data_IF_710616895414
#
_entry.id   IF_710616895414
#
_cell.length_a   1.000
_cell.length_b   1.000
_cell.length_c   1.000
_cell.angle_alpha   90.00
_cell.angle_beta   90.00
_cell.angle_gamma   90.00
#
_symmetry.space_group_name_H-M   'P 1'
#
loop_
_entity.id
_entity.type
_entity.pdbx_description
1 polymer ?
#
# COMPACT_ATOMS: atom_id res chain seq x y z
N UNK A 1 10.96 10.55 22.41
CA UNK A 1 10.27 11.65 21.70
C UNK A 1 8.71 11.16 21.13
N UNK A 2 7.80 11.53 21.52
CA UNK A 2 6.17 11.68 21.08
C UNK A 2 5.93 10.89 19.75
N UNK A 3 5.84 10.11 18.75
CA UNK A 3 5.31 9.78 17.50
C UNK A 3 4.04 10.59 17.81
N UNK A 4 3.92 11.70 16.74
CA UNK A 4 1.94 12.42 16.13
C UNK A 4 1.76 11.97 15.22
N UNK A 5 0.80 10.86 15.54
CA UNK A 5 0.17 10.28 13.88
C UNK A 5 -1.06 11.60 13.42
N UNK A 6 -0.93 11.50 12.35
CA UNK A 6 -2.02 12.17 11.96
C UNK A 6 -3.63 11.40 11.35
N UNK A 7 -4.77 11.67 12.01
CA UNK A 7 -5.86 11.00 11.52
C UNK A 7 -6.52 11.57 10.81
N UNK A 8 -7.21 10.92 9.79
CA UNK A 8 -8.30 11.75 8.99
C UNK A 8 -9.64 10.48 9.10
N UNK A 9 -10.46 11.23 8.91
CA UNK A 9 -12.07 10.36 8.90
C UNK A 9 -12.34 10.27 7.74
N UNK A 10 -13.43 9.27 7.53
CA UNK A 10 -13.67 9.14 6.12
C UNK A 10 -14.25 10.19 5.10
N UNK A 11 -14.75 11.43 5.76
CA UNK A 11 -14.61 12.66 4.78
C UNK A 11 -13.50 13.54 4.17
N UNK A 12 -12.96 13.22 5.64
CA UNK A 12 -11.44 13.97 4.80
C UNK A 12 -10.34 13.17 4.03
N UNK A 13 -10.50 11.71 4.34
CA UNK A 13 -9.87 11.11 3.24
C UNK A 13 -10.11 11.12 2.16
N UNK A 14 -11.70 10.67 1.96
CA UNK A 14 -12.46 10.35 0.29
C UNK A 14 -11.74 12.32 -0.31
N UNK A 15 -12.07 13.31 0.56
CA UNK A 15 -11.42 14.74 -0.03
C UNK A 15 -10.05 14.58 -0.06
N UNK A 16 -8.62 13.89 0.32
CA UNK A 16 -7.81 13.95 0.17
C UNK A 16 -7.56 12.87 -0.93
N UNK A 17 -7.73 11.95 -1.23
CA UNK A 17 -7.56 10.77 -1.87
C UNK A 17 -8.38 11.12 -3.64
N UNK A 18 -9.35 11.76 -3.18
CA UNK A 18 -10.37 11.58 -4.43
C UNK A 18 -11.33 10.41 -5.04
N UNK A 19 -11.46 9.81 -3.90
CA UNK A 19 -11.87 8.05 -3.63
C UNK A 19 -13.31 8.70 -3.40
N UNK A 20 -14.37 7.83 -4.03
CA UNK A 20 -15.77 7.44 -3.19
C UNK A 20 -15.87 7.30 -1.95
N UNK A 21 -16.79 7.22 -0.94
CA UNK A 21 -17.24 6.32 -0.23
C UNK A 21 -17.35 4.51 0.03
N UNK A 22 -18.10 4.65 -1.35
CA UNK A 22 -18.08 3.52 -2.23
C UNK A 22 -17.19 2.46 -2.34
N UNK A 23 -15.88 3.27 -2.73
CA UNK A 23 -14.86 2.99 -3.47
C UNK A 23 -13.73 2.41 -1.86
N UNK A 24 -14.15 3.78 -1.14
CA UNK A 24 -13.26 3.22 0.35
C UNK A 24 -13.77 2.26 0.78
N UNK A 25 -14.57 1.71 1.09
CA UNK A 25 -15.58 0.60 1.90
C UNK A 25 -14.80 -0.60 0.70
N UNK A 26 -15.03 -0.75 -0.74
CA UNK A 26 -14.43 -1.85 -0.65
C UNK A 26 -12.82 -1.61 -0.80
N UNK A 27 -11.97 -0.87 -0.72
CA UNK A 27 -10.63 -0.90 -0.63
C UNK A 27 -10.25 -1.65 0.84
N UNK A 28 -11.00 -1.06 1.88
CA UNK A 28 -10.97 -1.56 2.99
C UNK A 28 -11.66 -2.86 3.59
N UNK A 29 -12.16 -3.61 2.88
CA UNK A 29 -12.74 -4.43 3.17
C UNK A 29 -12.06 -5.74 1.62
N UNK A 30 -11.04 -5.46 1.04
CA UNK A 30 -9.92 -5.44 0.31
C UNK A 30 -8.67 -6.00 1.21
N UNK A 31 -8.66 -5.39 2.00
CA UNK A 31 -7.75 -5.06 3.36
C UNK A 31 -6.59 -4.48 2.83
N UNK A 32 -6.75 -3.44 1.95
CA UNK A 32 -5.73 -2.66 1.48
C UNK A 32 -5.21 -1.35 2.12
N UNK A 33 -5.56 -0.96 2.43
CA UNK A 33 -5.49 -0.37 3.90
C UNK A 33 -6.66 -0.83 5.39
N UNK A 34 -6.27 -0.48 6.47
CA UNK A 34 -7.19 -0.73 7.57
C UNK A 34 -7.51 0.95 7.97
N UNK A 35 -8.33 1.22 8.88
CA UNK A 35 -8.61 2.10 10.22
C UNK A 35 -8.52 1.79 11.22
N UNK A 36 -7.60 2.58 12.11
CA UNK A 36 -7.28 2.47 13.15
C UNK A 36 -7.79 1.50 14.56
N UNK A 37 -9.00 1.47 14.09
CA UNK A 37 -10.42 0.69 14.59
C UNK A 37 -11.19 0.32 13.81
N UNK A 38 -10.99 -0.95 13.66
CA UNK A 38 -11.87 -1.40 12.46
C UNK A 38 -13.41 -1.43 12.79
N UNK A 39 -13.60 -1.79 13.81
CA UNK A 39 -14.83 -2.36 14.73
C UNK A 39 -15.92 -1.04 14.99
N UNK A 40 -15.17 -0.11 14.81
CA UNK A 40 -16.16 1.44 15.07
C UNK A 40 -16.86 1.88 13.63
N UNK A 41 -17.87 2.50 13.97
CA UNK A 41 -18.62 2.94 12.87
C UNK A 41 -17.64 4.36 12.28
N UNK A 42 -17.13 5.21 13.31
CA UNK A 42 -16.43 5.95 12.80
C UNK A 42 -14.81 5.71 12.60
N UNK A 43 -14.21 5.47 11.48
CA UNK A 43 -12.77 4.53 11.10
C UNK A 43 -12.14 6.43 10.82
N UNK A 44 -11.01 5.91 11.59
CA UNK A 44 -10.02 6.73 11.22
C UNK A 44 -8.75 6.55 10.60
N UNK A 45 -8.01 6.36 9.41
CA UNK A 45 -7.05 6.43 8.94
C UNK A 45 -5.58 7.18 9.36
N UNK A 46 -4.91 6.75 8.93
CA UNK A 46 -3.38 7.44 9.14
C UNK A 46 -2.81 8.01 7.93
N UNK A 47 -1.79 8.99 8.21
CA UNK A 47 -1.35 9.56 6.44
C UNK A 47 -0.80 7.93 5.58
N UNK A 48 -0.34 7.51 6.09
CA UNK A 48 0.20 6.10 5.67
C UNK A 48 -0.63 5.54 5.05
N UNK A 49 -2.52 5.68 5.22
CA UNK A 49 -3.91 4.89 4.25
C UNK A 49 -3.36 6.09 3.24
N UNK A 50 -3.55 6.85 3.05
CA UNK A 50 -3.49 8.04 2.31
C UNK A 50 -2.39 7.65 1.03
N UNK A 51 -0.95 7.59 1.56
CA UNK A 51 0.27 7.21 0.17
C UNK A 51 -0.42 5.84 -0.25
N UNK A 52 -0.86 4.99 0.55
CA UNK A 52 -1.01 3.94 -0.13
C UNK A 52 -2.05 3.84 -1.52
N UNK A 53 -3.51 4.82 -1.21
CA UNK A 53 -4.69 4.50 -1.75
C UNK A 53 -4.01 5.59 -3.09
N UNK A 54 -3.18 6.60 -2.88
CA UNK A 54 -2.51 7.11 -4.04
C UNK A 54 -1.96 6.69 -4.96
N UNK A 55 -0.99 5.40 -4.53
CA UNK A 55 -0.21 4.37 -5.23
C UNK A 55 -1.18 3.59 -5.60
N UNK A 56 -2.28 3.06 -5.21
CA UNK A 56 -3.40 2.45 -5.97
C UNK A 56 -4.07 2.69 -6.90
N UNK A 57 -4.40 3.94 -6.56
CA UNK A 57 -5.31 5.10 -7.41
C UNK A 57 -4.57 5.31 -8.65
N UNK A 58 -2.95 5.85 -9.12
CA UNK A 58 -2.28 5.55 -10.18
C UNK A 58 -1.94 4.66 -11.05
N UNK A 59 -1.82 3.07 -10.35
CA UNK A 59 -1.80 1.79 -10.95
C UNK A 59 -2.93 1.64 -11.43
N UNK A 60 -3.97 1.48 -10.84
CA UNK A 60 -5.72 1.29 -11.36
C UNK A 60 -5.57 2.15 -12.75
N UNK A 61 -5.30 3.56 -12.94
CA UNK A 61 -5.13 4.34 -14.25
C UNK A 61 -4.72 3.80 -15.50
N UNK A 62 -2.81 3.28 -14.77
CA UNK A 62 -2.08 2.50 -15.38
C UNK A 62 -2.19 1.28 -16.31
N UNK A 63 -3.31 0.57 -15.39
CA UNK A 63 -3.34 -0.81 -15.83
C UNK A 63 -5.13 -1.27 -16.02
N UNK A 64 -5.89 -0.14 -15.81
CA UNK A 64 -7.60 -0.21 -16.12
C UNK A 64 -7.73 -1.58 -15.58
N UNK A 65 -7.75 -1.32 -14.16
CA UNK A 65 -8.49 -2.53 -13.12
C UNK A 65 -9.42 -2.42 -12.06
N UNK A 66 -9.98 -2.84 -12.08
CA UNK A 66 -10.70 -2.68 -10.53
C UNK A 66 -10.34 -2.83 -9.48
N UNK A 67 -10.31 -2.50 -8.44
CA UNK A 67 -10.40 -2.52 -6.33
C UNK A 67 -9.46 -3.91 -6.61
N UNK A 68 -9.90 -4.79 -6.57
CA UNK A 68 -9.47 -6.82 -6.53
C UNK A 68 -8.30 -6.35 -7.02
N UNK A 69 -8.25 -6.45 -8.63
CA UNK A 69 -7.50 -6.19 -9.42
C UNK A 69 -6.01 -5.67 -8.81
N UNK A 70 -6.00 -4.48 -8.56
CA UNK A 70 -5.01 -3.64 -8.01
C UNK A 70 -4.82 -4.18 -6.75
N UNK A 71 -5.40 -4.48 -5.93
CA UNK A 71 -5.03 -5.33 -4.53
C UNK A 71 -3.89 -6.72 -4.88
N UNK A 72 -4.47 -7.45 -5.96
CA UNK A 72 -3.44 -8.32 -6.40
C UNK A 72 -2.63 -7.42 -6.70
N UNK A 73 -2.76 -7.25 -7.92
CA UNK A 73 -1.36 -6.47 -8.53
C UNK A 73 -0.29 -5.52 -7.73
N UNK A 74 -0.81 -4.48 -6.41
CA UNK A 74 0.21 -4.28 -5.54
C UNK A 74 0.78 -5.34 -4.91
N UNK A 75 0.48 -6.64 -4.37
CA UNK A 75 0.59 -7.38 -3.38
C UNK A 75 1.58 -7.84 -4.52
N UNK A 76 1.55 -8.76 -5.80
CA UNK A 76 2.68 -9.00 -6.74
C UNK A 76 3.71 -8.08 -6.80
N UNK A 77 3.48 -6.98 -7.12
CA UNK A 77 4.44 -5.79 -7.38
C UNK A 77 5.90 -5.68 -5.97
N UNK A 78 5.11 -5.41 -4.90
CA UNK A 78 5.85 -5.85 -3.68
C UNK A 78 6.29 -7.36 -3.52
N UNK A 79 6.14 -7.96 -3.66
CA UNK A 79 6.76 -9.33 -3.67
C UNK A 79 7.51 -9.61 -5.13
N UNK A 80 7.65 -8.91 -6.19
CA UNK A 80 8.63 -8.87 -7.06
C UNK A 80 9.45 -8.24 -6.76
N UNK A 81 9.14 -6.40 -6.06
CA UNK A 81 10.55 -6.03 -5.58
C UNK A 81 11.44 -6.80 -4.32
N UNK A 82 10.52 -7.44 -3.46
CA UNK A 82 11.21 -8.31 -2.42
C UNK A 82 12.00 -9.23 -2.94
N UNK A 83 11.78 -9.98 -4.13
CA UNK A 83 12.48 -11.27 -4.28
C UNK A 83 13.88 -10.50 -5.91
N UNK A 84 13.71 -9.40 -6.30
CA UNK A 84 14.54 -8.68 -6.60
C UNK A 84 15.58 -8.17 -5.45
N UNK A 85 15.58 -7.73 -5.14
CA UNK A 85 16.57 -7.33 -3.81
C UNK A 85 17.05 -8.28 -2.97
N UNK A 86 16.14 -9.62 -2.57
CA UNK A 86 16.91 -10.70 -2.33
C UNK A 86 17.92 -11.25 -3.47
N UNK A 87 17.35 -11.30 -4.73
CA UNK A 87 18.28 -11.99 -5.71
C UNK A 87 19.31 -11.25 -5.88
N UNK A 88 19.89 -9.71 -6.15
CA UNK A 88 20.54 -8.59 -5.83
C UNK A 88 22.16 -8.98 -4.54
N UNK A 89 21.03 -9.05 -3.55
CA UNK A 89 21.80 -8.99 -2.56
C UNK A 89 22.95 -10.67 -2.63
N UNK A 90 21.79 -11.76 -3.08
CA UNK A 90 23.08 -12.97 -3.29
C UNK A 90 24.24 -12.90 -4.83
N UNK A 91 23.66 -12.05 -5.43
CA UNK A 91 24.42 -11.87 -6.63
C UNK A 91 25.90 -11.10 -5.86
N UNK A 92 25.82 -10.17 -5.07
CA UNK A 92 26.56 -9.65 -4.73
C UNK A 92 27.43 -10.33 -3.36
N UNK A 93 26.89 -11.38 -3.03
CA UNK A 93 27.61 -12.24 -2.27
C UNK A 93 28.18 -13.24 -2.84
N UNK A 94 27.76 -13.85 -3.86
CA UNK A 94 28.22 -14.59 -4.94
C UNK A 94 29.76 -13.81 -5.55
N UNK A 95 29.60 -12.62 -5.93
CA UNK A 95 30.48 -11.77 -6.40
C UNK A 95 32.10 -11.47 -5.13
N UNK A 96 31.25 -11.25 -3.99
CA UNK A 96 32.41 -10.90 -3.50
C UNK A 96 33.30 -12.68 -3.00
N UNK A 97 32.30 -13.29 -2.58
CA UNK A 97 33.34 -14.77 -2.39
C UNK A 97 33.70 -15.58 -3.55
N UNK A 98 33.93 -15.28 -5.04
CA UNK A 98 34.45 -15.13 -6.24
C UNK A 98 35.93 -14.73 -6.00
N UNK A 99 35.61 -13.19 -5.46
CA UNK A 99 36.92 -12.04 -5.93
C UNK A 99 37.67 -12.38 -4.54
N UNK A 100 37.91 -13.11 -3.36
CA UNK A 100 38.34 -13.49 -2.18
C UNK A 100 38.81 -15.13 -2.18
N UNK A 101 38.21 -15.56 -3.28
CA UNK A 101 38.70 -17.14 -3.47
C UNK A 101 39.87 -16.50 -4.72
#
# INVERSE_FOLDING_TARGET
MAKITVTFTITEFCLHTGVSEEDLNEIVGLGMIEPRQPQRENWLFDDSAIAIVHRALRLRKELELDWPGIAVALTLMDENARLSRENRILQHRLARFLTHS
#
